data_IF_972896520990
#
_entry.id   IF_972896520990
#
_cell.length_a   1.000
_cell.length_b   1.000
_cell.length_c   1.000
_cell.angle_alpha   90.00
_cell.angle_beta   90.00
_cell.angle_gamma   90.00
#
_symmetry.space_group_name_H-M   'P 1'
#
loop_
_entity.id
_entity.type
_entity.pdbx_description
1 polymer ?
#
# COMPACT_ATOMS: atom_id res chain seq x y z
N UNK A 1 19.49 -15.99 -0.95
CA UNK A 1 18.43 -14.91 -1.12
C UNK A 1 18.33 -14.08 -0.06
N UNK A 2 17.71 -12.91 0.41
CA UNK A 2 18.02 -11.89 1.65
C UNK A 2 16.25 -12.23 1.30
N UNK A 3 15.56 -12.40 2.55
CA UNK A 3 14.55 -12.39 2.85
C UNK A 3 13.75 -11.17 3.28
N UNK A 4 12.43 -11.16 3.05
CA UNK A 4 11.57 -9.48 2.99
C UNK A 4 10.49 -9.58 3.56
N UNK A 5 10.10 -8.55 4.15
CA UNK A 5 8.62 -8.88 4.62
C UNK A 5 7.68 -8.36 3.84
N UNK A 6 6.81 -9.01 3.07
CA UNK A 6 5.74 -7.90 1.78
C UNK A 6 4.56 -7.69 2.89
N UNK A 7 3.92 -6.63 3.12
CA UNK A 7 2.91 -5.48 3.44
C UNK A 7 1.86 -5.29 2.35
N UNK A 8 0.84 -6.18 2.43
CA UNK A 8 0.13 -5.92 1.35
C UNK A 8 -1.10 -4.86 1.73
N UNK A 9 -0.97 -3.81 1.34
CA UNK A 9 -2.49 -3.08 1.15
C UNK A 9 -3.33 -3.41 0.64
N UNK A 10 -4.54 -3.67 1.41
CA UNK A 10 -6.15 -4.25 0.36
C UNK A 10 -7.15 -2.87 0.88
N UNK A 11 -8.07 -3.10 1.59
CA UNK A 11 -8.96 -2.37 1.58
C UNK A 11 -8.64 -1.42 2.69
N UNK A 12 -7.98 -1.57 3.77
CA UNK A 12 -7.47 -0.45 4.73
C UNK A 12 -6.06 0.40 4.18
N UNK A 13 -6.22 1.17 3.71
CA UNK A 13 -5.03 2.40 3.07
C UNK A 13 -4.85 3.23 4.45
N UNK A 14 -4.13 2.94 5.27
CA UNK A 14 -3.80 3.65 6.29
C UNK A 14 -2.27 3.39 7.06
N UNK A 15 -2.09 4.37 7.52
CA UNK A 15 -0.38 3.81 7.92
C UNK A 15 -0.72 4.53 9.76
N UNK A 16 -1.56 4.80 10.14
CA UNK A 16 -1.77 5.30 11.50
C UNK A 16 -2.59 3.59 12.33
N UNK A 17 -2.33 3.39 13.46
CA UNK A 17 -3.07 2.17 13.82
C UNK A 17 -3.23 1.22 13.28
N UNK A 18 -2.54 0.74 12.51
CA UNK A 18 -2.64 -0.17 11.67
C UNK A 18 -1.22 -1.66 12.53
N UNK A 19 -1.70 -2.26 12.80
CA UNK A 19 -1.40 -3.64 13.81
C UNK A 19 -0.56 -4.43 12.71
N UNK A 20 -0.76 -4.81 11.89
CA UNK A 20 0.20 -5.69 10.80
C UNK A 20 0.73 -4.93 10.33
N UNK A 21 0.91 -3.68 9.56
CA UNK A 21 2.21 -2.37 9.42
C UNK A 21 3.18 -2.33 10.80
N UNK A 22 2.37 -1.94 11.92
CA UNK A 22 3.50 -2.03 12.70
C UNK A 22 4.53 -3.42 13.04
N UNK A 23 4.00 -4.54 13.10
CA UNK A 23 4.54 -5.57 13.50
C UNK A 23 5.78 -6.29 12.65
N UNK A 24 5.36 -5.23 11.30
CA UNK A 24 5.97 -5.67 10.13
C UNK A 24 7.49 -4.93 10.26
N UNK A 25 7.04 -3.50 10.38
CA UNK A 25 7.84 -2.59 10.27
C UNK A 25 8.69 -3.05 11.85
N UNK A 26 8.58 -3.55 12.87
CA UNK A 26 9.51 -4.00 14.01
C UNK A 26 9.93 -5.08 14.05
N UNK A 27 10.04 -6.00 12.56
CA UNK A 27 11.06 -7.01 12.37
C UNK A 27 12.30 -6.67 12.19
N UNK A 28 12.96 -7.41 11.70
CA UNK A 28 14.46 -6.82 11.58
C UNK A 28 14.29 -7.15 9.83
N UNK A 29 13.35 -7.92 9.03
CA UNK A 29 13.53 -7.77 7.62
C UNK A 29 13.10 -6.82 7.20
N UNK A 30 13.47 -6.08 6.14
CA UNK A 30 13.03 -5.20 4.91
C UNK A 30 11.81 -5.07 4.46
N UNK A 31 10.89 -4.21 4.60
CA UNK A 31 9.49 -4.35 4.63
C UNK A 31 9.00 -3.40 3.14
N UNK A 32 8.62 -4.50 2.21
CA UNK A 32 7.99 -3.76 1.09
C UNK A 32 6.15 -4.01 0.79
N UNK A 33 6.39 -2.28 1.13
CA UNK A 33 4.83 -2.43 1.16
C UNK A 33 4.01 -2.30 -0.13
N UNK A 34 3.18 -2.96 -0.69
CA UNK A 34 2.36 -3.33 -2.11
C UNK A 34 0.99 -3.13 -2.05
N UNK A 35 0.16 -2.75 -2.83
CA UNK A 35 -1.22 -2.49 -3.39
C UNK A 35 -1.38 -3.01 -4.48
N UNK A 36 -2.43 -4.06 -5.01
CA UNK A 36 -2.87 -4.74 -5.95
C UNK A 36 -4.23 -3.87 -6.42
N UNK A 37 -4.34 -3.80 -7.91
CA UNK A 37 -5.25 -2.86 -8.09
C UNK A 37 -6.12 -4.47 -8.80
N UNK A 38 -7.07 -4.55 -8.82
CA UNK A 38 -7.65 -6.29 -9.04
C UNK A 38 -8.68 -5.81 -10.23
N UNK A 39 -8.43 -6.18 -11.01
CA UNK A 39 -9.58 -6.19 -12.21
C UNK A 39 -10.46 -7.16 -11.97
N UNK A 40 -11.09 -7.65 -11.41
CA UNK A 40 -12.07 -8.09 -10.77
C UNK A 40 -12.89 -7.16 -10.06
N UNK A 41 -12.22 -6.37 -9.57
CA UNK A 41 -13.12 -5.34 -8.79
C UNK A 41 -12.86 -3.70 -10.12
N UNK A 42 -12.02 -3.40 -10.10
CA UNK A 42 -11.98 -1.87 -11.08
C UNK A 42 -12.10 -2.22 -12.37
N UNK A 43 -13.18 -3.53 -12.88
CA UNK A 43 -13.21 -3.74 -14.39
C UNK A 43 -15.05 -3.59 -14.50
N UNK A 44 -15.67 -3.75 -13.10
CA UNK A 44 -16.77 -3.41 -12.68
C UNK A 44 -17.21 -1.85 -12.37
N UNK A 45 -16.16 -1.10 -12.17
CA UNK A 45 -16.21 0.23 -12.33
C UNK A 45 -16.34 1.35 -13.61
N UNK A 46 -17.16 2.23 -13.66
CA UNK A 46 -16.72 3.47 -14.47
C UNK A 46 -15.49 3.33 -14.76
N UNK A 47 -14.66 4.40 -15.75
CA UNK A 47 -13.58 4.61 -15.85
C UNK A 47 -13.06 6.07 -15.13
N UNK A 48 -14.29 6.72 -15.24
CA UNK A 48 -14.36 7.91 -14.14
C UNK A 48 -15.01 8.16 -12.77
N UNK A 49 -15.02 6.71 -12.45
CA UNK A 49 -15.32 6.69 -10.53
C UNK A 49 -14.77 7.10 -9.90
N UNK A 50 -15.12 8.01 -8.81
CA UNK A 50 -14.53 8.43 -8.39
C UNK A 50 -13.78 7.66 -7.02
N UNK A 51 -14.09 6.61 -6.86
CA UNK A 51 -13.83 5.86 -5.88
C UNK A 51 -11.87 5.25 -6.29
N UNK A 52 -11.68 5.48 -7.60
CA UNK A 52 -10.50 4.82 -8.71
C UNK A 52 -9.27 6.18 -7.63
N UNK A 53 -10.09 7.36 -8.43
CA UNK A 53 -9.31 8.66 -8.26
C UNK A 53 -8.56 8.60 -6.41
N UNK A 54 -9.66 8.33 -5.86
CA UNK A 54 -9.78 8.01 -4.51
C UNK A 54 -8.68 7.49 -4.15
N UNK A 55 -8.58 5.79 -4.33
CA UNK A 55 -7.95 4.96 -3.52
C UNK A 55 -6.24 5.80 -4.35
N UNK A 56 -6.10 6.47 -5.59
CA UNK A 56 -4.75 6.69 -6.23
C UNK A 56 -4.34 8.11 -5.38
N UNK A 57 -5.00 8.61 -5.26
CA UNK A 57 -4.58 9.74 -4.02
C UNK A 57 -4.08 9.93 -2.63
N UNK A 58 -4.90 8.40 -2.05
CA UNK A 58 -4.47 7.88 -1.14
C UNK A 58 -3.32 7.13 -0.63
N UNK A 59 -3.31 6.47 -1.43
CA UNK A 59 -1.79 5.66 -2.14
C UNK A 59 -0.73 6.63 -2.42
N UNK A 60 -0.82 7.54 -3.20
CA UNK A 60 0.08 8.62 -3.18
C UNK A 60 0.68 9.13 -1.83
N UNK A 61 -0.48 9.71 -1.22
CA UNK A 61 -0.47 10.42 0.04
C UNK A 61 0.44 8.92 1.52
N UNK A 62 0.11 8.10 1.30
CA UNK A 62 0.31 6.80 1.64
C UNK A 62 2.37 6.79 1.22
N UNK A 63 2.38 6.96 -0.09
CA UNK A 63 3.33 6.46 -0.60
C UNK A 63 4.90 7.57 -0.25
N UNK A 64 3.99 8.95 -0.20
CA UNK A 64 4.83 9.86 0.40
C UNK A 64 5.30 9.99 1.81
N UNK A 65 4.50 9.74 2.55
CA UNK A 65 4.80 9.21 4.27
C UNK A 65 5.94 8.21 4.30
N UNK A 66 6.05 7.15 3.67
CA UNK A 66 6.69 6.21 3.53
C UNK A 66 7.82 6.16 3.58
N UNK A 67 8.22 7.16 1.95
CA UNK A 67 8.91 7.44 1.26
C UNK A 67 10.47 8.79 2.77
N UNK A 68 9.48 9.36 3.78
CA UNK A 68 9.99 9.68 4.75
C UNK A 68 11.11 9.33 5.80
N UNK A 69 10.12 8.18 5.75
CA UNK A 69 10.74 7.07 6.73
C UNK A 69 12.04 5.94 6.10
N UNK A 70 12.41 6.63 4.66
CA UNK A 70 13.19 5.37 3.61
C UNK A 70 12.81 4.07 2.80
N UNK A 71 11.21 3.98 3.23
CA UNK A 71 10.57 3.19 2.52
C UNK A 71 9.90 3.34 1.42
N UNK A 72 9.48 2.63 0.28
CA UNK A 72 9.07 2.86 -0.76
C UNK A 72 7.81 1.66 -1.32
N UNK A 73 6.66 2.12 -1.83
CA UNK A 73 6.14 1.48 -2.09
C UNK A 73 6.74 1.09 -3.90
N UNK A 74 6.17 -0.33 -4.15
CA UNK A 74 6.41 -0.29 -5.56
C UNK A 74 5.11 -0.61 -6.23
N UNK A 75 4.81 0.38 -6.91
CA UNK A 75 3.34 0.47 -8.25
C UNK A 75 4.07 -0.13 -9.03
N UNK A 76 3.07 -1.85 -9.35
CA UNK A 76 3.10 -2.29 -10.19
C UNK A 76 1.75 -1.68 -11.00
#
# INVERSE_FOLDING_TARGET
MEKINVFWFRRDLRLDDNKALEAALNSVLPVLPVFIFDTNITDELSADDPRIGFVYETLASINKELNKKGLRTVPD
#
